data_IF_181348454918
#
_entry.id   IF_181348454918
#
_cell.length_a   1.000
_cell.length_b   1.000
_cell.length_c   1.000
_cell.angle_alpha   90.00
_cell.angle_beta   90.00
_cell.angle_gamma   90.00
#
_symmetry.space_group_name_H-M   'P 1'
#
loop_
_entity.id
_entity.type
_entity.pdbx_description
1 polymer ?
#
# COMPACT_ATOMS: atom_id res chain seq x y z
N UNK A 1 -21.67 -55.93 -32.34
CA UNK A 1 -21.66 -55.29 -31.09
C UNK A 1 -20.50 -54.46 -30.84
N UNK A 2 -21.22 -53.10 -30.59
CA UNK A 2 -19.91 -52.50 -30.14
C UNK A 2 -19.98 -52.32 -28.86
N UNK A 3 -18.56 -51.82 -28.16
CA UNK A 3 -17.92 -52.35 -26.78
C UNK A 3 -18.67 -51.22 -25.92
N UNK A 4 -19.39 -51.30 -24.83
CA UNK A 4 -19.56 -50.49 -23.90
C UNK A 4 -18.53 -49.49 -23.36
N UNK A 5 -19.28 -48.47 -23.42
CA UNK A 5 -18.64 -47.03 -22.78
C UNK A 5 -18.28 -47.64 -21.12
N UNK A 6 -17.32 -47.42 -20.91
CA UNK A 6 -16.96 -46.86 -19.34
C UNK A 6 -17.71 -45.71 -18.23
N UNK A 7 -17.83 -45.83 -17.40
CA UNK A 7 -18.38 -44.66 -16.93
C UNK A 7 -17.09 -43.05 -16.98
N UNK A 8 -17.84 -42.18 -17.19
CA UNK A 8 -17.15 -41.18 -16.98
C UNK A 8 -16.66 -40.67 -15.55
N UNK A 9 -15.51 -40.09 -15.44
CA UNK A 9 -15.14 -39.75 -13.85
C UNK A 9 -15.98 -38.52 -13.53
N UNK A 10 -16.67 -38.40 -12.26
CA UNK A 10 -17.41 -37.52 -12.00
C UNK A 10 -16.08 -36.70 -11.54
N UNK A 11 -16.13 -35.62 -11.81
CA UNK A 11 -14.76 -34.29 -11.43
C UNK A 11 -15.55 -34.00 -9.99
N UNK A 12 -14.25 -34.57 -9.36
CA UNK A 12 -14.98 -33.90 -7.84
C UNK A 12 -14.30 -32.63 -7.81
N UNK A 13 -15.23 -31.91 -7.40
CA UNK A 13 -15.54 -30.22 -7.13
C UNK A 13 -15.00 -29.97 -6.09
N UNK A 14 -14.20 -30.46 -4.99
CA UNK A 14 -13.24 -30.36 -3.81
C UNK A 14 -12.15 -30.00 -3.66
N UNK A 15 -11.38 -30.15 -5.08
CA UNK A 15 -9.68 -29.51 -5.16
C UNK A 15 -9.36 -28.31 -5.11
N UNK A 16 -10.41 -27.24 -4.67
CA UNK A 16 -10.35 -25.51 -5.42
C UNK A 16 -10.43 -25.27 -3.91
N UNK A 17 -9.51 -25.51 -2.98
CA UNK A 17 -9.51 -24.33 -1.59
C UNK A 17 -8.04 -24.44 -0.87
N UNK A 18 -6.83 -25.75 -1.16
CA UNK A 18 -5.99 -25.72 -0.23
C UNK A 18 -4.72 -25.02 -0.86
N UNK A 19 -4.85 -24.39 -2.30
CA UNK A 19 -3.80 -23.38 -2.77
C UNK A 19 -3.99 -21.50 -2.18
N UNK A 20 -3.16 -22.22 -0.79
CA UNK A 20 -3.42 -20.39 -0.21
C UNK A 20 -2.84 -19.30 -0.31
N UNK A 21 -1.72 -19.48 -1.57
CA UNK A 21 -0.95 -17.94 -1.78
C UNK A 21 -1.30 -17.62 -2.63
N UNK A 22 -1.76 -16.28 -2.56
CA UNK A 22 -2.14 -15.12 -3.28
C UNK A 22 -0.24 -14.48 -3.87
N UNK A 23 0.35 -15.09 -4.43
CA UNK A 23 1.26 -14.46 -5.59
C UNK A 23 1.21 -13.59 -6.00
N UNK A 24 0.61 -13.39 -7.10
CA UNK A 24 0.29 -12.48 -7.94
C UNK A 24 -0.42 -11.30 -7.56
N UNK A 25 -0.64 -10.04 -8.21
CA UNK A 25 -1.33 -8.86 -7.98
C UNK A 25 -2.48 -8.75 -8.56
N UNK A 26 -3.08 -9.89 -9.64
CA UNK A 26 -3.94 -10.48 -10.39
C UNK A 26 -4.85 -10.95 -9.13
N UNK A 27 -4.51 -12.01 -8.46
CA UNK A 27 -4.77 -12.88 -7.67
C UNK A 27 -5.55 -11.63 -6.37
N UNK A 28 -4.33 -11.03 -5.64
CA UNK A 28 -4.57 -10.02 -4.92
C UNK A 28 -5.91 -9.27 -5.26
N UNK A 29 -5.78 -8.59 -6.84
CA UNK A 29 -7.31 -7.51 -7.01
C UNK A 29 -8.16 -8.67 -7.27
N UNK A 30 -8.36 -9.74 -7.53
CA UNK A 30 -9.80 -10.33 -7.20
C UNK A 30 -10.64 -10.77 -5.80
N UNK A 31 -9.18 -10.94 -4.89
CA UNK A 31 -9.85 -10.52 -3.40
C UNK A 31 -10.60 -9.41 -3.22
N UNK A 32 -10.10 -8.34 -3.50
CA UNK A 32 -9.85 -6.92 -3.21
C UNK A 32 -11.48 -6.37 -3.89
N UNK A 33 -11.49 -6.85 -5.06
CA UNK A 33 -12.69 -6.76 -5.98
C UNK A 33 -14.22 -7.12 -5.26
N UNK A 34 -14.07 -8.31 -5.07
CA UNK A 34 -15.28 -9.16 -4.51
C UNK A 34 -15.48 -8.24 -2.72
N UNK A 35 -14.57 -7.58 -2.44
CA UNK A 35 -14.81 -7.20 -0.90
C UNK A 35 -14.62 -5.66 -0.42
N UNK A 36 -14.49 -5.14 -2.07
CA UNK A 36 -14.30 -3.39 -1.80
C UNK A 36 -15.41 -2.76 -1.22
N UNK A 37 -16.77 -3.51 -1.06
CA UNK A 37 -18.31 -2.95 -0.08
C UNK A 37 -18.09 -2.77 1.10
N UNK A 38 -17.56 -4.27 1.32
CA UNK A 38 -17.45 -5.00 2.88
C UNK A 38 -16.41 -4.11 3.47
N UNK A 39 -14.89 -3.74 2.99
CA UNK A 39 -13.46 -3.79 3.50
C UNK A 39 -13.66 -2.32 4.52
N UNK A 40 -14.11 -1.39 4.21
CA UNK A 40 -14.20 -0.97 5.46
C UNK A 40 -14.76 -1.27 6.61
N UNK A 41 -15.75 -2.11 6.74
CA UNK A 41 -16.29 -2.86 7.77
C UNK A 41 -15.40 -3.55 8.54
N UNK A 42 -15.30 -4.40 7.48
CA UNK A 42 -13.95 -5.62 8.05
C UNK A 42 -12.47 -4.75 8.91
N UNK A 43 -12.48 -3.92 8.14
CA UNK A 43 -11.03 -2.55 9.13
C UNK A 43 -11.19 -2.94 10.67
N UNK A 44 -12.81 -2.16 10.63
CA UNK A 44 -13.21 -1.45 11.74
C UNK A 44 -13.33 -2.77 12.37
N UNK A 45 -13.34 -3.96 12.34
CA UNK A 45 -13.63 -5.28 12.96
C UNK A 45 -12.79 -6.13 13.81
N UNK A 46 -11.45 -5.36 13.61
CA UNK A 46 -10.19 -5.60 14.72
C UNK A 46 -10.14 -4.60 15.50
N UNK A 47 -10.67 -3.76 15.75
CA UNK A 47 -10.59 -2.83 16.93
C UNK A 47 -11.22 -4.11 17.95
N UNK A 48 -11.90 -5.21 17.74
CA UNK A 48 -12.37 -6.39 18.63
C UNK A 48 -11.07 -6.62 19.33
N UNK A 49 -10.24 -6.86 18.37
CA UNK A 49 -9.04 -7.57 19.47
C UNK A 49 -7.65 -6.66 19.50
N UNK A 50 -8.30 -5.21 19.47
CA UNK A 50 -6.92 -4.13 20.18
C UNK A 50 -5.96 -3.89 19.44
N UNK A 51 -6.38 -3.65 17.77
CA UNK A 51 -5.59 -3.58 16.39
C UNK A 51 -5.90 -2.02 16.20
N UNK A 52 -5.49 -1.17 16.60
CA UNK A 52 -6.21 0.51 17.00
C UNK A 52 -5.10 1.03 15.41
N UNK A 53 -6.19 0.61 14.77
CA UNK A 53 -6.12 1.20 12.95
C UNK A 53 -5.56 2.21 12.76
N UNK A 54 -6.47 3.04 12.95
CA UNK A 54 -6.73 4.65 12.90
C UNK A 54 -5.91 5.31 13.74
N UNK A 55 -5.14 5.00 14.98
CA UNK A 55 -4.31 5.38 15.50
C UNK A 55 -2.51 5.00 14.46
N UNK A 56 -2.85 4.00 13.90
CA UNK A 56 -1.36 3.79 13.07
C UNK A 56 -1.40 4.88 12.07
N UNK A 57 -2.68 4.73 11.44
CA UNK A 57 -2.84 5.60 10.30
C UNK A 57 -2.46 7.25 10.74
N UNK A 58 -3.01 7.90 11.64
CA UNK A 58 -2.73 9.35 11.87
C UNK A 58 -1.42 9.39 12.12
N UNK A 59 -0.70 8.47 12.74
CA UNK A 59 0.56 8.31 13.14
C UNK A 59 1.25 8.41 11.78
N UNK A 60 1.30 7.40 10.89
CA UNK A 60 1.96 7.33 9.64
C UNK A 60 1.83 8.79 8.72
N UNK A 61 0.52 9.64 9.01
CA UNK A 61 0.23 10.26 8.14
C UNK A 61 0.95 11.60 8.86
N UNK A 62 1.12 11.73 10.40
CA UNK A 62 1.45 12.95 11.06
C UNK A 62 3.20 12.56 10.24
N UNK A 63 4.48 11.38 10.48
CA UNK A 63 5.63 11.54 9.70
C UNK A 63 5.34 11.99 8.72
N UNK A 64 4.44 11.70 7.58
CA UNK A 64 4.60 12.78 6.61
C UNK A 64 5.15 14.41 6.53
N UNK A 65 5.06 14.96 7.71
CA UNK A 65 5.35 16.28 7.76
C UNK A 65 4.99 17.49 6.64
N UNK A 66 3.26 17.04 6.34
CA UNK A 66 2.96 17.41 5.32
C UNK A 66 2.63 19.15 5.54
N UNK A 67 2.90 20.39 4.79
CA UNK A 67 2.31 21.22 4.94
C UNK A 67 1.10 21.77 4.07
N UNK A 68 0.41 22.93 3.82
CA UNK A 68 -0.83 23.21 3.36
C UNK A 68 -0.25 23.47 1.89
N UNK A 69 -0.96 23.00 0.56
CA UNK A 69 -0.25 23.24 -0.81
C UNK A 69 0.27 21.88 -1.08
N UNK A 70 0.78 21.14 0.03
CA UNK A 70 1.96 19.98 -0.46
C UNK A 70 0.84 18.78 -1.41
N UNK A 71 2.05 18.13 -2.10
CA UNK A 71 1.19 17.62 -3.29
C UNK A 71 2.29 15.90 -2.71
N UNK A 72 0.39 15.07 -2.74
CA UNK A 72 0.90 13.78 -2.15
C UNK A 72 0.57 12.70 -2.78
N UNK A 73 1.54 11.72 -3.00
CA UNK A 73 0.76 10.09 -3.66
C UNK A 73 0.63 9.60 -2.76
N UNK A 74 -0.70 8.90 -2.58
CA UNK A 74 -0.59 7.33 -1.67
C UNK A 74 -1.02 6.48 -3.12
N UNK A 75 -0.05 5.91 -2.50
CA UNK A 75 0.25 4.15 -3.04
C UNK A 75 -1.07 2.90 -2.43
N UNK A 76 -1.57 2.29 -3.08
CA UNK A 76 -2.45 0.76 -2.78
C UNK A 76 -3.57 2.11 -1.64
N UNK A 77 -4.26 3.32 -2.35
CA UNK A 77 -5.19 4.24 -1.84
C UNK A 77 -6.35 3.36 -1.24
N UNK A 78 -6.85 2.17 -2.23
CA UNK A 78 -8.14 1.46 -1.52
C UNK A 78 -9.00 2.38 -1.94
N UNK A 79 -10.35 2.60 -0.87
CA UNK A 79 -11.44 3.21 -0.98
C UNK A 79 -11.09 4.75 -0.39
N UNK A 80 -9.52 5.28 -0.08
CA UNK A 80 -9.58 6.07 0.08
C UNK A 80 -9.69 6.47 1.70
N UNK A 81 -9.19 5.67 2.89
CA UNK A 81 -9.12 5.52 4.37
C UNK A 81 -8.36 7.11 4.54
N UNK A 82 -7.15 7.02 3.72
CA UNK A 82 -6.56 8.20 4.54
C UNK A 82 -6.86 9.66 4.21
N UNK A 83 -7.57 9.92 2.65
CA UNK A 83 -7.90 10.89 2.02
C UNK A 83 -8.20 12.00 3.13
N UNK A 84 -9.63 11.71 3.95
CA UNK A 84 -10.25 12.66 4.85
C UNK A 84 -8.35 13.50 5.62
N UNK A 85 -7.62 12.60 6.22
CA UNK A 85 -6.39 12.85 6.79
C UNK A 85 -5.59 13.62 6.63
N UNK A 86 -5.37 13.12 4.94
CA UNK A 86 -4.37 13.77 3.76
C UNK A 86 -4.85 15.06 3.49
N UNK A 87 -6.24 15.29 3.06
CA UNK A 87 -6.76 16.56 3.07
C UNK A 87 -6.85 17.29 3.97
N UNK A 88 -7.29 17.39 4.99
CA UNK A 88 -6.81 18.37 6.41
C UNK A 88 -5.78 18.64 6.89
N UNK A 89 -4.71 17.82 6.16
CA UNK A 89 -3.04 18.25 6.17
C UNK A 89 -2.53 19.24 5.08
N UNK A 90 -2.99 18.79 3.61
CA UNK A 90 -2.65 19.61 2.45
C UNK A 90 -3.67 20.70 2.36
N UNK A 91 -4.75 20.51 2.70
CA UNK A 91 -5.97 21.58 2.11
C UNK A 91 -6.19 21.32 1.14
N UNK A 92 -7.39 22.46 0.32
CA UNK A 92 -7.45 22.53 -1.26
C UNK A 92 -6.74 22.92 -1.83
N UNK A 93 -5.69 24.04 -1.16
CA UNK A 93 -4.55 24.51 -2.11
C UNK A 93 -3.37 23.07 -2.25
N UNK A 94 -3.38 21.92 -1.58
CA UNK A 94 -2.96 21.36 -1.88
C UNK A 94 -3.32 19.79 -2.96
N UNK A 95 -2.21 18.84 -3.45
CA UNK A 95 -2.73 18.36 -4.17
C UNK A 95 -2.62 16.41 -4.10
N UNK A 96 -3.41 15.66 -4.02
CA UNK A 96 -3.82 14.42 -3.64
C UNK A 96 -3.79 13.54 -4.59
N UNK A 97 -2.78 12.35 -4.77
CA UNK A 97 -2.90 11.95 -6.37
C UNK A 97 -2.84 10.29 -5.10
N UNK A 98 -4.41 9.45 -5.65
CA UNK A 98 -4.18 8.05 -5.44
C UNK A 98 -4.44 7.00 -5.99
N UNK A 99 -3.25 6.13 -5.67
CA UNK A 99 -2.81 4.98 -7.07
C UNK A 99 -3.40 3.99 -6.59
N UNK A 100 -4.18 3.30 -6.98
CA UNK A 100 -4.53 1.63 -6.91
C UNK A 100 -5.11 1.19 -8.17
N UNK A 101 -4.35 -0.32 -7.95
CA UNK A 101 -5.09 -1.21 -9.24
C UNK A 101 -6.70 -1.54 -9.21
N UNK A 102 -7.26 -1.63 -8.11
CA UNK A 102 -8.75 -2.33 -7.83
C UNK A 102 -9.75 -1.16 -8.63
N UNK A 103 -10.08 -1.26 -9.65
CA UNK A 103 -11.44 -0.48 -10.32
C UNK A 103 -12.69 -0.67 -9.60
N UNK A 104 -12.74 -1.56 -8.59
CA UNK A 104 -13.92 -1.49 -7.25
C UNK A 104 -13.60 -0.65 -6.07
N UNK A 105 -12.33 -0.69 -5.95
CA UNK A 105 -11.42 0.14 -4.65
C UNK A 105 -11.37 1.71 -5.17
N UNK A 106 -11.10 1.95 -6.34
CA UNK A 106 -11.14 3.35 -6.77
C UNK A 106 -12.83 4.06 -7.10
N UNK A 107 -13.60 2.81 -7.50
CA UNK A 107 -15.47 3.70 -7.49
C UNK A 107 -15.46 3.74 -6.02
N UNK A 108 -14.82 3.32 -4.85
CA UNK A 108 -15.40 3.49 -3.60
C UNK A 108 -14.87 5.08 -3.51
N UNK A 109 -13.41 4.52 -3.61
CA UNK A 109 -12.61 6.23 -3.26
C UNK A 109 -13.03 7.65 -3.94
N UNK A 110 -14.05 7.27 -5.45
CA UNK A 110 -14.52 8.67 -6.21
C UNK A 110 -15.76 8.67 -5.29
N UNK A 111 -16.84 7.73 -4.67
CA UNK A 111 -17.54 8.30 -3.90
C UNK A 111 -17.63 8.80 -2.81
N UNK A 112 -16.34 8.42 -2.35
CA UNK A 112 -15.87 9.65 -1.10
C UNK A 112 -15.38 10.78 -1.32
N UNK A 113 -14.75 10.71 -2.04
CA UNK A 113 -14.20 12.17 -2.99
C UNK A 113 -15.34 12.97 -3.12
N UNK A 114 -16.07 12.39 -3.84
CA UNK A 114 -17.61 13.26 -4.50
C UNK A 114 -18.31 13.52 -3.15
N UNK A 115 -18.16 12.33 -2.06
CA UNK A 115 -19.27 12.99 -1.31
C UNK A 115 -18.68 14.28 -0.26
N UNK A 116 -17.64 14.54 -0.35
CA UNK A 116 -16.82 15.24 0.35
C UNK A 116 -16.09 16.53 0.03
N UNK A 117 -16.81 16.65 -1.60
CA UNK A 117 -16.47 17.61 -2.65
C UNK A 117 -15.02 18.41 -2.75
N UNK A 118 -14.07 17.06 -2.78
CA UNK A 118 -12.97 17.34 -2.81
C UNK A 118 -12.46 17.49 -4.05
N UNK A 119 -11.87 18.73 -4.35
CA UNK A 119 -11.75 19.08 -6.22
C UNK A 119 -10.50 18.91 -6.14
N UNK A 120 -9.18 18.50 -5.38
CA UNK A 120 -7.87 18.89 -5.76
C UNK A 120 -7.47 16.84 -5.34
N UNK A 121 -8.44 16.30 -5.42
CA UNK A 121 -7.85 14.78 -6.00
C UNK A 121 -7.90 13.73 -6.63
N UNK A 122 -7.08 13.44 -7.10
CA UNK A 122 -6.81 12.57 -8.45
C UNK A 122 -7.05 11.06 -8.43
N UNK A 123 -7.01 10.34 -8.96
CA UNK A 123 -7.03 9.11 -8.84
C UNK A 123 -6.81 8.41 -9.87
N UNK A 124 -5.62 7.51 -9.70
CA UNK A 124 -5.34 6.86 -10.80
C UNK A 124 -5.11 5.27 -10.95
N UNK A 125 -6.13 4.47 -11.93
CA UNK A 125 -5.97 3.10 -11.76
C UNK A 125 -4.68 2.99 -12.48
N UNK A 126 -3.36 2.11 -11.62
CA UNK A 126 -2.63 1.59 -12.42
C UNK A 126 -1.47 0.62 -10.89
N UNK A 127 -1.07 -0.07 -11.93
CA UNK A 127 0.09 -0.87 -10.93
C UNK A 127 0.65 -0.66 -10.12
N UNK A 128 1.48 -0.29 -9.08
CA UNK A 128 1.99 0.03 -8.27
C UNK A 128 3.58 0.44 -8.72
N UNK A 129 3.86 -0.42 -9.14
CA UNK A 129 5.50 -0.68 -10.28
C UNK A 129 5.34 -0.17 -11.31
N UNK A 130 4.22 0.29 -11.91
CA UNK A 130 3.79 0.74 -13.77
C UNK A 130 3.59 2.00 -13.39
N UNK A 131 3.60 2.56 -12.16
CA UNK A 131 3.28 4.02 -12.22
C UNK A 131 4.16 5.09 -12.52
N UNK A 132 3.96 6.05 -12.76
CA UNK A 132 5.05 7.05 -13.09
C UNK A 132 4.45 8.26 -11.97
N UNK A 133 5.56 8.65 -11.70
CA UNK A 133 5.32 9.64 -10.45
C UNK A 133 5.52 11.36 -10.88
N UNK A 134 5.02 11.97 -10.61
CA UNK A 134 5.14 14.05 -11.18
C UNK A 134 6.33 14.15 -10.53
N UNK A 135 6.57 14.95 -11.16
CA UNK A 135 7.76 15.75 -10.35
C UNK A 135 7.48 16.64 -9.21
N UNK A 136 8.09 16.72 -8.34
CA UNK A 136 7.91 17.73 -7.38
C UNK A 136 6.93 17.20 -5.93
N UNK A 137 6.57 15.55 -6.10
CA UNK A 137 6.64 15.07 -4.65
C UNK A 137 6.66 15.46 -3.64
N UNK A 138 6.09 16.17 -2.97
CA UNK A 138 6.29 16.58 -0.93
C UNK A 138 5.92 15.08 -0.41
N UNK A 139 5.53 14.52 -0.69
CA UNK A 139 4.93 13.33 0.18
C UNK A 139 4.71 12.09 -0.47
N UNK A 140 5.34 11.05 -0.07
CA UNK A 140 4.37 9.57 -0.37
C UNK A 140 4.16 8.53 0.31
N UNK A 141 2.79 8.15 0.43
CA UNK A 141 2.47 7.21 1.30
C UNK A 141 1.88 5.79 0.82
N UNK A 142 2.02 5.13 1.54
CA UNK A 142 1.65 3.65 1.42
C UNK A 142 1.31 2.79 2.52
N UNK A 143 -0.57 2.68 2.64
CA UNK A 143 -0.34 1.84 4.15
C UNK A 143 -1.13 0.48 3.66
N UNK A 144 -0.95 -0.54 4.19
CA UNK A 144 -1.14 -2.12 4.06
C UNK A 144 -1.34 -2.07 2.60
N UNK A 145 -0.56 -2.06 2.09
CA UNK A 145 -0.67 -2.65 0.35
C UNK A 145 0.54 -2.59 -0.37
N UNK A 146 1.80 -1.80 0.16
CA UNK A 146 3.18 -2.13 -0.65
C UNK A 146 4.15 -3.49 -0.72
N UNK A 147 3.35 -4.02 0.33
CA UNK A 147 3.86 -5.52 0.59
C UNK A 147 3.60 -6.17 -0.48
N UNK A 148 2.19 -5.89 -0.67
CA UNK A 148 1.49 -7.04 -1.67
C UNK A 148 2.52 -7.32 -2.92
N UNK A 149 3.00 -5.49 -3.38
CA UNK A 149 2.96 -5.72 -4.76
C UNK A 149 5.09 -6.26 -4.85
N UNK A 150 5.11 -7.14 -5.53
CA UNK A 150 6.29 -7.77 -5.88
C UNK A 150 7.41 -7.12 -6.26
N UNK A 151 7.45 -6.13 -7.13
CA UNK A 151 7.97 -5.07 -7.45
C UNK A 151 7.98 -3.89 -6.98
N UNK A 152 7.85 -4.30 -5.15
CA UNK A 152 8.18 -2.33 -4.61
C UNK A 152 9.30 -1.67 -4.09
N UNK A 153 10.31 -2.62 -4.47
CA UNK A 153 12.05 -1.91 -4.94
C UNK A 153 11.52 -1.19 -5.86
N UNK A 154 11.07 -1.55 -6.93
CA UNK A 154 11.47 -0.03 -7.89
C UNK A 154 10.02 0.76 -8.13
N UNK A 155 9.06 0.58 -6.65
CA UNK A 155 8.31 1.69 -6.39
C UNK A 155 8.86 2.85 -5.62
N UNK A 156 9.65 2.57 -4.68
CA UNK A 156 10.33 2.91 -3.65
C UNK A 156 11.33 3.67 -4.60
N UNK A 157 12.10 2.62 -5.14
CA UNK A 157 13.08 4.06 -6.44
C UNK A 157 12.73 4.68 -6.85
N UNK A 158 11.85 5.07 -7.66
CA UNK A 158 11.03 5.87 -8.70
C UNK A 158 10.60 6.75 -7.80
N UNK A 159 9.57 6.58 -6.73
CA UNK A 159 9.18 7.68 -5.74
C UNK A 159 10.54 8.29 -4.82
N UNK A 160 11.77 7.85 -4.58
CA UNK A 160 12.51 8.30 -4.13
C UNK A 160 13.20 9.47 -5.05
N UNK A 161 12.86 8.93 -6.31
CA UNK A 161 13.67 10.12 -7.55
C UNK A 161 12.47 11.77 -8.13
N UNK A 162 11.48 11.29 -7.49
CA UNK A 162 10.33 12.11 -7.59
C UNK A 162 9.90 12.51 -6.57
N UNK A 163 10.37 12.62 -5.50
CA UNK A 163 10.59 13.44 -4.38
C UNK A 163 11.42 14.56 -4.29
N UNK A 164 11.03 16.06 -3.51
CA UNK A 164 11.59 17.12 -3.54
C UNK A 164 12.69 16.60 -2.22
N UNK A 165 13.49 17.94 -2.01
CA UNK A 165 14.08 17.97 -1.03
C UNK A 165 13.54 18.00 0.18
N UNK A 166 13.54 17.27 1.25
CA UNK A 166 13.24 17.04 2.22
C UNK A 166 11.63 16.14 1.88
N UNK A 167 11.36 15.68 1.21
CA UNK A 167 10.10 15.48 1.04
C UNK A 167 10.36 13.87 1.38
N UNK A 168 9.10 13.17 2.08
CA UNK A 168 9.22 12.36 2.92
C UNK A 168 8.61 10.85 1.87
N UNK A 169 8.91 9.63 1.99
CA UNK A 169 7.80 8.29 2.05
C UNK A 169 7.88 7.28 3.48
N UNK A 170 6.61 7.33 3.65
CA UNK A 170 5.79 7.05 4.60
C UNK A 170 5.15 5.44 4.26
N UNK A 171 5.73 4.37 5.23
CA UNK A 171 5.27 3.08 4.79
C UNK A 171 4.85 2.60 5.94
N UNK A 172 3.39 2.41 6.23
CA UNK A 172 2.44 1.62 7.14
C UNK A 172 2.71 0.28 6.87
N UNK A 173 2.66 -0.90 7.44
CA UNK A 173 2.61 -2.04 6.83
C UNK A 173 2.71 -3.55 7.81
N UNK A 174 1.88 -4.64 7.64
CA UNK A 174 2.75 -5.57 8.35
C UNK A 174 3.49 -6.26 8.40
N UNK A 175 3.96 -6.80 9.25
CA UNK A 175 5.22 -7.98 9.10
C UNK A 175 4.86 -9.06 10.08
N UNK A 176 5.87 -10.11 9.44
CA UNK A 176 6.09 -11.34 10.69
C UNK A 176 6.82 -10.79 12.15
N UNK A 177 6.40 -11.16 12.59
CA UNK A 177 7.12 -10.75 14.64
C UNK A 177 8.13 -11.80 14.31
N UNK A 178 9.38 -10.85 15.15
CA UNK A 178 10.61 -11.98 15.46
C UNK A 178 10.39 -12.16 16.90
N UNK A 179 9.57 -12.19 17.16
CA UNK A 179 9.49 -12.76 18.65
C UNK A 179 8.95 -14.28 18.86
N UNK A 180 8.67 -14.59 20.14
CA UNK A 180 8.17 -15.49 20.16
C UNK A 180 6.19 -15.79 19.38
N UNK A 181 5.87 -14.87 18.97
CA UNK A 181 4.58 -14.74 17.93
C UNK A 181 4.40 -15.70 16.86
N UNK A 182 5.85 -15.61 16.33
CA UNK A 182 6.59 -16.42 15.08
C UNK A 182 5.68 -17.81 15.10
N UNK A 183 6.04 -18.03 16.82
CA UNK A 183 5.34 -20.12 16.09
C UNK A 183 4.21 -19.95 16.29
N UNK A 184 3.56 -18.88 16.29
CA UNK A 184 1.80 -18.82 15.68
C UNK A 184 2.06 -18.18 14.64
N UNK A 185 2.65 -17.86 13.74
CA UNK A 185 2.68 -17.82 12.69
C UNK A 185 1.68 -18.33 11.54
N UNK A 186 1.25 -19.36 11.46
CA UNK A 186 -0.29 -19.73 10.94
C UNK A 186 -1.07 -19.65 11.18
N UNK A 187 -1.54 -19.27 12.41
CA UNK A 187 -2.61 -18.52 12.78
C UNK A 187 -2.67 -17.10 12.36
N UNK A 188 -1.55 -16.61 12.55
CA UNK A 188 -1.98 -15.07 12.32
C UNK A 188 -2.12 -14.66 11.01
N UNK A 189 -1.60 -15.37 9.89
CA UNK A 189 -1.96 -15.37 8.90
C UNK A 189 -3.30 -15.59 8.45
N UNK A 190 -3.72 -16.72 8.99
CA UNK A 190 -4.77 -17.02 8.80
C UNK A 190 -6.03 -15.69 9.05
N UNK A 191 -5.74 -15.48 10.19
CA UNK A 191 -6.91 -13.94 10.86
C UNK A 191 -6.01 -12.94 9.84
N UNK A 192 -5.22 -12.43 9.32
CA UNK A 192 -5.46 -11.81 7.79
C UNK A 192 -5.65 -11.68 6.52
N UNK A 193 -5.52 -13.52 6.55
CA UNK A 193 -6.04 -13.72 5.10
C UNK A 193 -6.91 -12.47 4.44
N UNK A 194 -7.98 -12.46 5.14
CA UNK A 194 -9.33 -11.52 4.46
C UNK A 194 -8.24 -10.31 3.71
N UNK A 195 -7.04 -9.81 4.52
CA UNK A 195 -6.80 -8.84 3.11
C UNK A 195 -5.60 -9.47 2.31
N UNK A 196 -5.59 -10.27 1.89
CA UNK A 196 -4.67 -11.05 0.92
C UNK A 196 -2.93 -11.25 0.88
N UNK A 197 -3.29 -11.77 2.76
CA UNK A 197 -1.57 -11.69 3.42
C UNK A 197 -1.57 -13.15 3.35
N UNK A 198 -0.42 -13.65 2.52
CA UNK A 198 -0.10 -14.73 2.74
C UNK A 198 1.57 -14.81 3.58
N UNK A 199 2.39 -15.88 3.64
CA UNK A 199 3.21 -16.43 4.48
C UNK A 199 4.57 -15.62 3.56
N UNK A 200 4.28 -15.55 1.99
CA UNK A 200 5.21 -15.27 1.68
C UNK A 200 5.09 -13.53 1.18
N UNK A 201 4.06 -13.51 1.66
CA UNK A 201 3.86 -11.38 1.47
C UNK A 201 4.49 -11.36 2.93
N UNK A 202 4.05 -11.96 3.84
CA UNK A 202 4.87 -11.57 5.29
C UNK A 202 5.89 -12.05 5.24
N UNK A 203 6.80 -12.38 4.56
CA UNK A 203 8.05 -12.69 4.32
C UNK A 203 9.10 -11.13 3.58
N UNK A 204 7.93 -10.73 2.88
CA UNK A 204 8.57 -8.94 2.40
C UNK A 204 9.27 -8.54 3.18
N UNK A 205 9.99 -7.40 2.69
CA UNK A 205 10.34 -6.63 3.73
C UNK A 205 10.89 -4.91 2.87
N UNK A 206 9.54 -4.03 2.56
CA UNK A 206 9.96 -3.49 2.13
C UNK A 206 10.46 -1.92 2.77
N UNK A 207 10.48 -1.65 3.98
CA UNK A 207 10.94 -1.18 5.04
C UNK A 207 12.55 -1.35 4.46
N UNK A 208 13.59 -2.44 4.44
CA UNK A 208 14.91 -2.47 4.32
C UNK A 208 15.13 -1.48 2.47
N UNK A 209 14.52 -1.91 1.75
CA UNK A 209 14.34 -0.89 0.32
C UNK A 209 13.96 0.51 0.68
N UNK A 210 13.21 1.27 1.51
CA UNK A 210 13.09 2.31 2.13
C UNK A 210 14.56 2.54 2.67
N UNK A 211 15.32 1.48 3.22
CA UNK A 211 16.67 1.66 4.00
C UNK A 211 17.83 2.18 3.11
N UNK A 212 17.44 1.93 1.96
CA UNK A 212 18.59 1.87 0.49
C UNK A 212 18.61 2.57 0.00
N UNK A 213 17.07 2.95 -0.11
CA UNK A 213 16.82 4.17 -1.36
C UNK A 213 16.93 5.40 -0.43
N UNK A 214 16.95 5.64 0.79
CA UNK A 214 16.87 7.12 1.64
C UNK A 214 18.41 6.85 2.37
N UNK A 215 18.82 8.21 2.79
CA UNK A 215 20.30 8.79 3.40
C UNK A 215 19.57 8.85 4.78
N UNK A 216 18.45 9.15 5.04
CA UNK A 216 17.31 9.36 6.10
C UNK A 216 16.72 8.62 6.59
N UNK A 217 16.37 7.64 7.51
CA UNK A 217 16.02 6.41 7.67
C UNK A 217 15.22 6.23 9.04
N UNK A 218 14.03 6.40 9.38
CA UNK A 218 13.71 5.72 10.48
C UNK A 218 12.82 4.60 10.57
N UNK A 219 12.85 3.70 11.79
CA UNK A 219 11.85 2.63 11.91
C UNK A 219 11.26 2.55 12.98
N UNK A 220 9.92 2.16 13.08
CA UNK A 220 9.38 1.59 14.33
C UNK A 220 8.02 0.88 14.58
N UNK A 221 8.03 0.14 15.49
CA UNK A 221 7.21 -1.43 15.49
C UNK A 221 6.23 -0.99 16.26
N UNK A 222 4.97 -2.07 16.29
CA UNK A 222 3.90 -1.55 16.86
C UNK A 222 2.73 -2.98 17.07
N UNK A 223 2.03 -2.66 17.58
CA UNK A 223 1.19 -4.23 18.24
C UNK A 223 1.98 -5.81 18.37
N UNK A 224 2.69 -5.51 19.15
CA UNK A 224 3.69 -6.65 19.43
C UNK A 224 4.88 -7.24 18.09
N UNK A 225 5.35 -6.26 17.11
CA UNK A 225 5.78 -6.03 15.97
C UNK A 225 5.31 -6.85 15.18
N UNK A 226 3.76 -6.95 14.72
CA UNK A 226 3.09 -7.23 13.98
C UNK A 226 2.92 -5.94 12.73
N UNK A 227 3.53 -5.13 13.24
CA UNK A 227 2.58 -3.57 12.55
C UNK A 227 4.44 -2.86 12.84
N UNK A 228 4.95 -2.06 11.90
CA UNK A 228 5.74 -1.21 11.35
C UNK A 228 5.37 0.30 10.74
N UNK A 229 5.93 1.28 10.78
CA UNK A 229 6.06 2.58 10.11
C UNK A 229 7.45 2.63 9.63
N UNK A 230 7.76 2.94 8.60
CA UNK A 230 9.15 2.87 8.17
C UNK A 230 9.08 4.30 7.36
N UNK A 231 9.77 5.38 7.39
CA UNK A 231 9.86 6.67 6.78
C UNK A 231 11.20 6.72 6.57
N UNK A 232 11.63 7.07 4.91
CA UNK A 232 12.57 7.38 4.18
C UNK A 232 12.36 8.89 3.99
N UNK A 233 13.18 9.73 4.06
CA UNK A 233 13.28 11.30 3.59
C UNK A 233 14.66 11.56 2.54
N UNK A 234 14.36 12.59 1.86
CA UNK A 234 15.30 12.30 0.86
C UNK A 234 15.92 13.81 1.14
N UNK A 235 17.43 13.65 1.13
CA UNK A 235 18.60 14.79 1.56
C UNK A 235 18.22 15.86 0.60
N UNK A 236 18.64 17.38 1.45
CA UNK A 236 18.46 18.54 0.75
C UNK A 236 19.20 18.73 -0.02
N UNK A 237 20.95 17.91 -0.34
CA UNK A 237 21.75 18.10 -0.95
C UNK A 237 21.87 17.34 -2.23
N UNK A 238 21.26 16.12 -2.37
CA UNK A 238 21.01 15.26 -3.33
C UNK A 238 20.05 15.45 -4.63
N UNK A 239 18.80 16.15 -4.05
CA UNK A 239 17.52 16.84 -4.65
C UNK A 239 18.32 17.98 -5.53
N UNK A 240 19.14 18.79 -5.15
CA UNK A 240 19.85 20.46 -5.76
C UNK A 240 20.44 19.51 -6.72
N UNK A 241 21.40 18.59 -6.40
CA UNK A 241 22.39 18.08 -8.34
C UNK A 241 21.37 17.10 -8.81
N UNK A 242 20.28 16.40 -8.58
CA UNK A 242 19.61 15.65 -9.48
C UNK A 242 18.99 16.82 -10.44
N UNK A 243 18.05 18.24 -9.80
CA UNK A 243 17.80 18.90 -10.62
C UNK A 243 18.68 19.72 -11.67
N UNK A 244 19.86 19.84 -11.98
CA UNK A 244 20.81 20.81 -11.90
C UNK A 244 21.56 19.42 -13.47
N UNK A 245 21.64 18.53 -12.97
CA UNK A 245 21.41 17.45 -13.98
C UNK A 245 20.47 17.28 -14.99
N UNK A 246 19.27 17.41 -14.52
CA UNK A 246 18.27 17.29 -15.39
C UNK A 246 17.43 18.04 -16.71
N UNK A 247 18.47 19.82 -16.07
CA UNK A 247 18.31 20.84 -16.91
C UNK A 247 19.41 20.82 -18.06
N UNK A 248 20.57 20.42 -17.46
CA UNK A 248 21.62 19.97 -18.62
C UNK A 248 21.13 18.86 -19.93
N UNK A 249 20.44 18.20 -19.86
CA UNK A 249 19.79 17.40 -20.45
C UNK A 249 19.02 17.62 -21.51
N UNK A 250 18.48 18.30 -21.30
CA UNK A 250 17.12 19.28 -21.61
C UNK A 250 16.87 20.21 -22.46
N UNK A 251 18.34 21.04 -22.49
CA UNK A 251 19.03 21.85 -23.54
C UNK A 251 20.12 21.41 -24.35
#
# INVERSE_FOLDING_TARGET
MPPKAGPTPIANGDQALTRSDFTTPEEVNEVYRRRARFYDWSVNAYYLIGFRWWAYRRRAIAALGLQPGAIVVEIGCGTGLNFRLLQASIGLSGRLIGVDLSTDMLQQARQRVAANGWSNVELVQARAADYNFPSGVDAVLSTFALSLEPRFDEVIAKAAMALVAGGRFVLLDLRMPDNWLRNLAPMLVWLVRPFAVSLEVAKRQPWKSLQRHFSQYSYQEGYLGLVYIAVGQQNEDEATGRQQTASWRAA
#
